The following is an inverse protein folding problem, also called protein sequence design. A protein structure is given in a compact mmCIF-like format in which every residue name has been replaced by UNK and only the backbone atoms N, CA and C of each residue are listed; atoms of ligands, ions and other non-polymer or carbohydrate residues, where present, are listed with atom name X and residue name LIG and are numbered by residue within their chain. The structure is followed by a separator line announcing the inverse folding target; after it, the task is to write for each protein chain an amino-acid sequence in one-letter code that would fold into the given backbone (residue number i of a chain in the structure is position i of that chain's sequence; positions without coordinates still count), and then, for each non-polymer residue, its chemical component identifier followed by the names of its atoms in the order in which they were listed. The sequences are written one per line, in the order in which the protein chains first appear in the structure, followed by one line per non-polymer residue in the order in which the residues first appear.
data_IF_516904879595
#
_entry.id   IF_516904879595
#
_cell.length_a   1.000
_cell.length_b   1.000
_cell.length_c   1.000
_cell.angle_alpha   90.00
_cell.angle_beta   90.00
_cell.angle_gamma   90.00
#
_symmetry.space_group_name_H-M   'P 1'
#
loop_
_entity.id
_entity.type
_entity.pdbx_description
1 polymer ?
#
# COMPACT_ATOMS: atom_id res chain seq x y z
N UNK A 1 13.22 23.47 18.34
CA UNK A 1 13.48 21.99 19.40
C UNK A 1 13.15 21.24 18.52
N UNK A 2 13.91 19.99 18.47
CA UNK A 2 13.33 18.60 17.69
C UNK A 2 12.98 17.98 18.92
N UNK A 3 11.56 17.84 18.51
CA UNK A 3 10.48 17.45 19.37
C UNK A 3 11.29 15.70 18.75
N UNK A 4 11.47 15.24 19.98
CA UNK A 4 11.16 13.32 20.17
C UNK A 4 10.36 12.60 19.37
N UNK A 5 10.34 12.05 18.41
CA UNK A 5 9.59 11.03 17.49
C UNK A 5 9.47 9.73 18.16
N UNK A 6 8.52 9.41 18.66
CA UNK A 6 8.26 8.28 19.49
C UNK A 6 8.14 6.79 18.67
N UNK A 7 8.84 5.94 18.24
CA UNK A 7 8.08 4.81 17.55
C UNK A 7 7.98 3.34 18.14
N UNK A 8 7.00 2.24 17.88
CA UNK A 8 7.16 0.99 18.44
C UNK A 8 6.86 0.56 17.00
N UNK A 9 7.92 -0.75 17.36
CA UNK A 9 7.78 -1.67 16.25
C UNK A 9 7.13 -2.68 16.65
N UNK A 10 5.67 -3.29 16.08
CA UNK A 10 5.76 -4.63 15.54
C UNK A 10 5.43 -5.64 14.88
N UNK A 11 5.95 -6.90 15.16
CA UNK A 11 5.92 -8.10 13.96
C UNK A 11 4.60 -8.56 13.81
N UNK A 12 4.25 -8.76 13.08
CA UNK A 12 3.31 -9.17 11.89
C UNK A 12 3.16 -9.82 10.73
N UNK A 13 2.45 -9.96 9.81
CA UNK A 13 1.99 -10.48 8.52
C UNK A 13 0.71 -9.30 7.90
N UNK A 14 1.41 -9.29 6.68
CA UNK A 14 0.61 -8.20 6.14
C UNK A 14 -1.45 -8.63 6.18
N UNK A 15 -1.25 -10.28 6.05
CA UNK A 15 -2.69 -10.73 6.50
C UNK A 15 -3.30 -10.81 7.45
N UNK A 16 -1.79 -10.39 8.71
CA UNK A 16 -2.47 -10.72 10.55
C UNK A 16 -2.01 -9.17 11.32
N UNK A 17 -2.49 -7.99 10.80
CA UNK A 17 -1.68 -6.82 11.40
C UNK A 17 -2.54 -7.42 12.76
N UNK A 18 -1.56 -7.12 14.07
CA UNK A 18 -1.61 -7.30 14.99
C UNK A 18 -1.99 -5.86 16.09
N UNK A 19 -3.03 -5.26 15.30
CA UNK A 19 -4.13 -4.36 15.85
C UNK A 19 -5.23 -3.98 15.81
N UNK A 20 -5.91 -3.26 16.87
CA UNK A 20 -7.80 -3.47 16.60
C UNK A 20 -7.86 -2.88 15.42
N UNK A 21 -9.37 -2.84 15.10
CA UNK A 21 -10.06 -2.35 14.33
C UNK A 21 -10.10 -0.57 14.42
N UNK A 22 -9.59 0.25 12.98
CA UNK A 22 -9.53 1.81 13.46
C UNK A 22 -8.34 2.01 14.68
N UNK A 23 -7.27 1.34 14.77
CA UNK A 23 -6.24 1.78 15.78
C UNK A 23 -5.44 2.75 15.42
N UNK A 24 -4.93 2.96 14.31
CA UNK A 24 -4.40 3.66 13.48
C UNK A 24 -4.87 4.56 12.58
N UNK A 25 -4.71 6.06 12.80
CA UNK A 25 -5.24 7.35 11.45
C UNK A 25 -4.98 6.62 10.36
N UNK A 26 -3.47 6.71 9.89
CA UNK A 26 -3.11 6.38 8.78
C UNK A 26 -2.22 4.86 8.75
N UNK A 27 -2.50 4.37 7.77
CA UNK A 27 -1.77 3.25 7.28
C UNK A 27 -1.14 3.47 6.16
N UNK A 28 -0.16 3.28 6.27
CA UNK A 28 0.65 3.46 4.58
C UNK A 28 1.57 2.53 4.13
N UNK A 29 1.86 2.14 2.61
CA UNK A 29 2.75 0.85 2.58
C UNK A 29 3.88 1.93 1.15
N UNK A 30 4.64 1.31 1.28
CA UNK A 30 5.77 1.75 0.17
C UNK A 30 6.69 0.66 0.14
N UNK A 31 6.37 0.17 -1.62
CA UNK A 31 7.11 -0.92 -2.00
C UNK A 31 6.61 -2.23 -1.35
N UNK A 32 5.39 -2.39 -0.67
CA UNK A 32 5.15 -3.65 -0.06
C UNK A 32 4.12 -4.66 -0.77
N UNK A 33 3.38 -4.18 -1.22
CA UNK A 33 2.37 -4.70 -1.66
C UNK A 33 2.35 -5.45 -3.12
N UNK A 34 3.56 -4.60 -3.29
CA UNK A 34 4.05 -5.51 -4.75
C UNK A 34 5.00 -7.11 -4.23
N UNK A 35 5.15 -7.36 -3.49
CA UNK A 35 5.45 -8.63 -2.94
C UNK A 35 4.66 -9.30 -2.73
N UNK A 36 3.72 -9.19 -2.48
CA UNK A 36 2.67 -10.27 -2.12
C UNK A 36 1.62 -10.88 -3.28
N UNK A 37 1.44 -11.84 -3.49
CA UNK A 37 1.00 -12.76 -4.66
C UNK A 37 -0.49 -12.28 -4.65
N UNK A 38 -0.95 -12.56 -5.84
CA UNK A 38 -2.64 -12.05 -6.45
C UNK A 38 -3.56 -12.07 -5.78
N UNK A 39 -3.54 -13.50 -5.39
CA UNK A 39 -4.48 -14.34 -4.82
C UNK A 39 -4.37 -14.31 -3.20
N UNK A 40 -3.19 -13.24 -2.71
CA UNK A 40 -3.58 -13.12 -1.58
C UNK A 40 -3.51 -11.10 -1.24
N UNK A 41 -3.09 -10.66 -2.18
CA UNK A 41 -3.33 -9.29 -2.11
C UNK A 41 -4.71 -8.61 -0.84
N UNK A 42 -5.72 -9.40 -1.34
CA UNK A 42 -6.97 -8.99 -0.93
C UNK A 42 -7.07 -9.08 0.86
N UNK A 43 -6.36 -10.29 0.92
CA UNK A 43 -6.49 -10.22 2.20
C UNK A 43 -5.41 -9.55 2.88
N UNK A 44 -4.47 -8.89 2.56
CA UNK A 44 -3.38 -8.11 2.75
C UNK A 44 -3.98 -6.58 3.14
N UNK A 45 -4.60 -6.23 2.07
CA UNK A 45 -5.69 -4.89 2.08
C UNK A 45 -6.89 -5.17 2.76
N UNK A 46 -7.25 -5.97 2.89
CA UNK A 46 -8.24 -6.03 4.10
C UNK A 46 -8.18 -5.54 5.94
N UNK A 47 -6.65 -5.93 5.94
CA UNK A 47 -5.95 -5.99 7.10
C UNK A 47 -5.87 -4.42 7.38
N UNK A 48 -5.48 -4.29 6.19
CA UNK A 48 -4.85 -2.11 5.99
C UNK A 48 -6.12 -1.11 5.97
N UNK A 49 -6.93 -1.84 5.37
CA UNK A 49 -8.66 -1.20 5.96
C UNK A 49 -9.41 -1.53 7.07
N UNK A 50 -9.22 -2.72 7.80
CA UNK A 50 -9.39 -2.66 9.00
C UNK A 50 -8.76 -2.17 10.25
N UNK A 51 -7.65 -1.94 10.27
CA UNK A 51 -6.79 -1.37 11.34
C UNK A 51 -6.80 0.22 10.66
N UNK A 52 -6.77 0.93 9.65
CA UNK A 52 -7.10 2.03 9.60
C UNK A 52 -8.26 2.70 9.84
N UNK A 53 -8.39 3.62 10.54
CA UNK A 53 -9.57 4.51 10.82
C UNK A 53 -9.77 5.80 9.79
N UNK A 54 -8.93 6.09 8.82
CA UNK A 54 -9.40 6.95 8.40
C UNK A 54 -8.58 6.90 7.08
N UNK A 55 -7.18 7.28 7.21
CA UNK A 55 -6.49 7.52 6.10
C UNK A 55 -5.54 6.17 5.22
N UNK A 56 -5.38 5.79 3.88
CA UNK A 56 -4.48 4.60 3.74
C UNK A 56 -3.82 5.23 2.24
N UNK A 57 -2.56 5.37 2.76
CA UNK A 57 -1.31 5.77 1.70
C UNK A 57 -1.07 4.59 0.77
N UNK A 58 -0.94 4.24 -0.56
CA UNK A 58 -0.55 3.33 -1.31
C UNK A 58 0.22 3.74 -1.93
N UNK A 59 1.90 3.77 -2.12
CA UNK A 59 2.88 3.56 -3.17
C UNK A 59 3.97 2.67 -3.63
N UNK A 60 3.49 2.38 -4.96
CA UNK A 60 3.45 1.03 -5.24
C UNK A 60 3.80 1.04 -6.82
N UNK A 61 4.41 0.16 -7.38
CA UNK A 61 4.37 -0.16 -9.42
C UNK A 61 3.74 0.27 -9.41
N UNK A 62 2.94 0.87 -10.76
CA UNK A 62 1.54 0.94 -11.21
C UNK A 62 2.08 -0.22 -13.12
N UNK A 63 0.80 -1.01 -13.37
CA UNK A 63 0.31 -1.11 -14.35
C UNK A 63 -0.79 -1.16 -14.68
N UNK A 64 -1.18 -1.10 -15.77
CA UNK A 64 -2.73 -0.74 -16.31
C UNK A 64 -3.22 -2.65 -16.21
N UNK A 65 -2.47 -3.17 -16.30
CA UNK A 65 -2.79 -4.81 -15.75
C UNK A 65 -2.25 -5.90 -14.65
N UNK A 66 -2.61 -6.32 -14.21
CA UNK A 66 -2.09 -7.35 -13.12
C UNK A 66 -1.01 -7.73 -13.75
N UNK A 67 0.90 -7.26 -13.89
CA UNK A 67 1.80 -8.19 -14.07
C UNK A 67 2.56 -8.61 -13.25
N UNK A 68 3.46 -9.71 -13.36
CA UNK A 68 4.33 -10.43 -12.81
C UNK A 68 5.47 -10.37 -13.34
N UNK A 69 6.44 -9.37 -12.73
CA UNK A 69 7.85 -9.26 -12.99
C UNK A 69 8.96 -10.24 -12.49
N UNK A 70 10.12 -10.32 -13.40
CA UNK A 70 11.17 -10.59 -12.77
C UNK A 70 12.00 -9.75 -11.78
N UNK A 71 12.19 -10.45 -10.43
CA UNK A 71 12.65 -9.73 -9.31
C UNK A 71 14.05 -9.65 -9.26
N UNK A 72 15.40 -9.88 -9.13
CA UNK A 72 16.74 -10.54 -8.73
C UNK A 72 16.79 -11.63 -9.43
N UNK A 73 16.17 -11.58 -10.59
CA UNK A 73 16.62 -13.16 -11.12
C UNK A 73 15.26 -14.19 -10.77
N UNK A 74 14.38 -13.74 -9.72
CA UNK A 74 13.56 -14.99 -9.62
C UNK A 74 12.03 -14.22 -10.00
N UNK A 75 11.37 -15.32 -10.36
CA UNK A 75 10.37 -15.24 -10.54
C UNK A 75 8.92 -15.07 -9.54
N UNK A 76 7.71 -15.02 -8.78
CA UNK A 76 7.41 -15.15 -8.06
C UNK A 76 7.39 -14.38 -6.93
N UNK A 77 8.30 -13.02 -6.67
CA UNK A 77 8.51 -12.20 -5.78
C UNK A 77 8.07 -10.79 -6.27
N UNK A 78 7.21 -10.37 -7.36
CA UNK A 78 7.01 -9.12 -7.98
C UNK A 78 6.09 -9.08 -8.52
N UNK A 79 5.06 -8.63 -8.36
CA UNK A 79 3.49 -7.94 -9.51
C UNK A 79 3.37 -6.41 -9.06
N UNK A 80 3.22 -6.33 -10.42
CA UNK A 80 2.66 -4.69 -10.24
C UNK A 80 0.96 -4.67 -10.97
N UNK A 81 0.12 -3.72 -10.73
CA UNK A 81 -0.96 -3.65 -11.10
C UNK A 81 -1.26 -1.94 -10.91
N UNK A 82 -2.50 -1.81 -10.97
CA UNK A 82 -3.49 -0.61 -10.93
C UNK A 82 -3.87 -0.85 -9.41
N UNK A 83 -3.02 -0.53 -8.16
CA UNK A 83 -3.31 -0.35 -6.75
C UNK A 83 -4.60 0.58 -6.58
N UNK A 84 -4.56 1.51 -7.18
CA UNK A 84 -5.60 3.00 -6.83
C UNK A 84 -6.76 2.11 -7.42
N UNK A 85 -7.03 1.83 -8.78
CA UNK A 85 -8.25 0.97 -9.04
C UNK A 85 -8.77 -0.13 -8.07
N UNK A 86 -7.53 -0.85 -7.54
CA UNK A 86 -7.97 -2.06 -6.94
C UNK A 86 -8.80 -1.56 -5.77
N UNK A 87 -7.92 -0.63 -4.57
CA UNK A 87 -8.40 0.07 -3.52
C UNK A 87 -9.95 0.54 -3.90
N UNK A 88 -10.42 0.89 -4.84
CA UNK A 88 -11.84 1.88 -4.98
C UNK A 88 -12.70 1.13 -5.35
N UNK A 89 -12.72 -0.21 -5.86
CA UNK A 89 -13.30 -1.39 -6.46
C UNK A 89 -13.65 -2.61 -4.93
N UNK A 90 -13.13 -2.21 -4.34
CA UNK A 90 -12.83 -3.52 -3.10
C UNK A 90 -13.31 -2.78 -1.64
N UNK A 91 -13.42 -1.96 -1.53
CA UNK A 91 -13.35 -0.64 -0.15
C UNK A 91 -14.03 0.54 -0.66
N UNK A 92 -14.80 1.05 0.42
CA UNK A 92 -15.77 2.40 0.79
C UNK A 92 -14.66 3.81 0.96
N UNK A 93 -13.92 3.93 -0.17
CA UNK A 93 -13.02 5.34 0.30
C UNK A 93 -13.34 5.61 -0.74
N UNK A 94 -12.43 7.37 -1.02
CA UNK A 94 -12.88 8.50 -1.70
C UNK A 94 -11.35 8.48 -1.50
N UNK A 95 -10.97 8.49 -3.31
CA UNK A 95 -9.63 9.12 -3.82
C UNK A 95 -9.59 10.81 -3.71
N UNK A 96 -8.00 11.31 -2.47
CA UNK A 96 -8.07 12.09 -2.38
C UNK A 96 -6.94 12.89 -2.94
N UNK A 97 -5.97 12.73 -2.99
CA UNK A 97 -4.55 12.46 -4.29
C UNK A 97 -3.95 11.19 -4.84
N UNK A 98 -4.35 11.49 -5.93
CA UNK A 98 -2.40 10.88 -6.56
C UNK A 98 -1.97 11.44 -7.09
N UNK A 99 -0.46 10.56 -7.45
CA UNK A 99 0.40 11.12 -8.72
C UNK A 99 1.56 10.00 -8.75
N UNK A 100 2.84 10.53 -10.00
CA UNK A 100 3.71 9.55 -10.27
C UNK A 100 4.92 10.10 -9.55
N UNK A 101 5.67 9.42 -8.80
CA UNK A 101 7.35 9.54 -8.67
C UNK A 101 7.50 8.84 -10.32
N UNK A 102 8.53 9.85 -11.00
CA UNK A 102 9.29 9.91 -12.26
C UNK A 102 10.65 9.54 -11.34
N UNK A 103 11.39 8.50 -11.78
CA UNK A 103 12.44 7.96 -11.27
C UNK A 103 13.54 9.16 -11.37
N UNK A 104 13.51 9.63 -12.88
CA UNK A 104 14.67 10.53 -13.33
C UNK A 104 14.08 12.02 -12.97
N UNK A 105 13.36 12.22 -12.36
CA UNK A 105 13.21 13.76 -11.84
C UNK A 105 13.17 13.71 -9.80
N UNK A 106 12.84 12.06 -9.22
CA UNK A 106 12.50 12.20 -7.92
C UNK A 106 13.80 11.15 -7.28
N UNK A 107 14.63 10.40 -8.31
CA UNK A 107 15.36 9.07 -7.70
C UNK A 107 15.09 8.61 -6.78
N UNK A 108 13.89 8.07 -6.69
CA UNK A 108 12.98 6.97 -6.75
C UNK A 108 12.95 5.73 -7.66
N UNK A 109 12.52 4.77 -7.62
CA UNK A 109 11.73 4.10 -8.43
C UNK A 109 10.34 4.40 -9.55
N UNK A 110 10.15 4.09 -10.52
CA UNK A 110 8.77 4.67 -11.31
C UNK A 110 7.99 3.92 -10.11
N UNK A 111 7.02 5.22 -9.28
CA UNK A 111 5.95 4.37 -8.60
C UNK A 111 5.01 5.44 -8.81
N UNK A 112 3.33 4.68 -8.39
CA UNK A 112 2.48 5.85 -8.24
C UNK A 112 2.13 5.90 -6.79
N UNK A 113 1.88 6.89 -6.30
CA UNK A 113 0.98 7.27 -5.24
C UNK A 113 -0.77 7.31 -5.38
N UNK A 114 -0.90 6.81 -4.28
CA UNK A 114 -2.73 6.97 -3.98
C UNK A 114 -2.82 7.13 -2.54
N UNK A 115 -3.88 8.38 -2.30
CA UNK A 115 -3.96 8.58 -0.56
C UNK A 115 -5.59 8.83 -0.95
N UNK A 116 -5.91 7.45 -0.12
CA UNK A 116 -7.29 7.40 0.46
C UNK A 116 -8.11 7.83 1.28
N UNK A 117 -9.34 8.46 1.84
CA UNK A 117 -9.98 8.61 3.13
C UNK A 117 -11.26 7.51 3.06
N UNK A 118 -11.30 6.98 3.67
CA UNK A 118 -12.62 5.93 4.23
C UNK A 118 -13.71 7.23 4.18
N UNK A 119 -14.97 6.16 3.57
CA UNK A 119 -16.10 6.84 4.04
C UNK A 119 -16.80 6.35 5.07
N UNK A 120 -17.45 6.95 6.33
CA UNK A 120 -17.80 6.50 7.49
C UNK A 120 -18.57 5.69 7.56
#
# INVERSE_FOLDING_TARGET
ARSQIAFESIDGTADLIPLEDNAIEMVFTCGVLIHIPPDNLKKACDEIYRVSSRYIVCIEYFSDKPEEIIYRGQTGLLWKRDFGKFYLDHYDVSLIDYGFFWKEATGLDNLTYFIFEKRG
#
